data_IF_010531472619
#
_entry.id   IF_010531472619
#
_cell.length_a   1.000
_cell.length_b   1.000
_cell.length_c   1.000
_cell.angle_alpha   90.00
_cell.angle_beta   90.00
_cell.angle_gamma   90.00
#
_symmetry.space_group_name_H-M   'P 1'
#
loop_
_entity.id
_entity.type
_entity.pdbx_description
1 polymer ?
#
# COMPACT_ATOMS: atom_id res chain seq x y z
N UNK A 1 21.35 11.30 34.08
CA UNK A 1 19.51 11.51 33.55
C UNK A 1 19.12 11.74 32.24
N UNK A 2 19.69 12.59 31.43
CA UNK A 2 19.73 13.05 29.91
C UNK A 2 19.27 12.30 28.92
N UNK A 3 20.22 11.36 28.69
CA UNK A 3 20.48 10.24 28.02
C UNK A 3 19.44 9.08 27.66
N UNK A 4 19.09 9.06 28.79
CA UNK A 4 18.15 7.88 29.25
C UNK A 4 16.83 8.17 29.16
N UNK A 5 16.22 9.98 29.54
CA UNK A 5 14.68 9.87 29.32
C UNK A 5 15.00 9.93 27.36
N UNK A 6 15.95 10.84 26.59
CA UNK A 6 15.90 11.25 25.60
C UNK A 6 15.88 9.53 24.17
N UNK A 7 16.41 8.90 25.54
CA UNK A 7 16.11 7.25 24.78
C UNK A 7 14.80 6.63 25.15
N UNK A 8 14.45 7.01 26.05
CA UNK A 8 12.71 6.64 26.57
C UNK A 8 12.14 7.16 25.84
N UNK A 9 12.14 8.46 25.24
CA UNK A 9 11.27 9.42 24.62
C UNK A 9 11.44 8.57 22.49
N UNK A 10 12.15 7.94 22.37
CA UNK A 10 12.95 7.56 20.92
C UNK A 10 12.14 6.40 21.25
N UNK A 11 12.69 5.31 22.22
CA UNK A 11 12.01 3.78 21.82
C UNK A 11 10.63 4.05 22.35
N UNK A 12 9.67 4.59 22.96
CA UNK A 12 8.35 4.97 23.12
C UNK A 12 7.82 5.33 21.78
N UNK A 13 8.18 6.29 21.07
CA UNK A 13 7.84 6.88 19.58
C UNK A 13 7.89 5.75 18.91
N UNK A 14 8.85 4.99 18.32
CA UNK A 14 9.14 3.92 17.55
C UNK A 14 7.78 2.65 17.62
N UNK A 15 8.02 2.48 18.94
CA UNK A 15 6.70 1.40 19.38
C UNK A 15 5.35 2.10 19.04
N UNK A 16 5.21 3.49 19.67
CA UNK A 16 3.57 4.01 19.10
C UNK A 16 3.24 4.55 17.70
N UNK A 17 4.17 4.46 16.63
CA UNK A 17 4.02 4.97 15.46
C UNK A 17 3.91 3.39 14.68
N UNK A 18 2.52 3.18 14.12
CA UNK A 18 1.73 2.11 13.72
C UNK A 18 3.01 1.65 11.99
N UNK A 19 2.87 0.85 12.33
CA UNK A 19 3.77 0.11 10.87
C UNK A 19 3.43 0.87 9.53
N UNK A 20 1.95 0.68 9.06
CA UNK A 20 1.17 1.55 8.09
C UNK A 20 1.36 2.34 7.93
N UNK A 21 1.93 3.36 9.11
CA UNK A 21 1.72 4.65 8.76
C UNK A 21 3.12 5.51 7.49
N UNK A 22 4.59 4.48 8.70
CA UNK A 22 5.92 4.66 8.03
C UNK A 22 6.18 3.56 7.01
N UNK A 23 5.32 2.49 6.45
CA UNK A 23 5.53 2.24 5.08
C UNK A 23 4.72 3.01 4.15
N UNK A 24 3.53 3.99 4.29
CA UNK A 24 3.27 4.68 3.56
C UNK A 24 3.37 5.87 2.72
N UNK A 25 4.37 6.50 3.83
CA UNK A 25 5.32 7.81 3.61
C UNK A 25 6.62 7.49 3.12
N UNK A 26 6.63 6.31 2.20
CA UNK A 26 7.63 6.22 1.37
C UNK A 26 9.24 5.28 2.19
N UNK A 27 9.12 5.25 3.20
CA UNK A 27 10.43 4.54 3.81
C UNK A 27 10.73 3.43 3.81
N UNK A 28 9.68 2.45 3.22
CA UNK A 28 9.34 0.82 2.84
C UNK A 28 8.69 0.82 1.34
N UNK A 29 9.16 0.76 0.28
CA UNK A 29 8.61 0.60 -0.88
C UNK A 29 9.19 -1.28 -1.44
N UNK A 30 9.44 -1.42 -0.66
CA UNK A 30 9.84 -3.16 -0.36
C UNK A 30 8.75 -4.07 -0.14
N UNK A 31 8.06 -3.45 0.64
CA UNK A 31 6.64 -3.95 1.87
C UNK A 31 5.67 -4.19 1.04
N UNK A 32 5.47 -5.22 -0.35
CA UNK A 32 3.83 -5.03 -0.89
C UNK A 32 3.02 -5.91 0.21
N UNK A 33 1.73 -5.06 0.04
CA UNK A 33 0.75 -6.09 0.63
C UNK A 33 -0.36 -6.61 0.47
N UNK A 34 -0.12 -8.22 0.88
CA UNK A 34 -0.70 -9.04 0.17
C UNK A 34 -2.07 -8.16 0.16
N UNK A 35 -3.18 -8.56 -0.87
CA UNK A 35 -4.50 -8.66 -0.74
C UNK A 35 -5.09 -10.05 -0.95
N UNK A 36 -4.72 -10.35 -1.50
CA UNK A 36 -5.00 -12.16 -1.78
C UNK A 36 -4.08 -13.08 -2.54
N UNK A 37 -3.91 -14.09 -2.10
CA UNK A 37 -3.46 -15.55 -2.43
C UNK A 37 -4.17 -16.91 -2.42
N UNK A 38 -4.20 -17.52 -3.51
CA UNK A 38 -5.18 -18.36 -4.02
C UNK A 38 -5.79 -18.96 -5.18
N UNK A 39 -6.35 -20.14 -4.94
CA UNK A 39 -6.88 -20.47 -6.22
C UNK A 39 -8.24 -19.62 -6.41
N UNK A 40 -8.63 -19.66 -8.01
CA UNK A 40 -9.95 -18.52 -8.17
C UNK A 40 -10.11 -19.12 -9.38
N UNK A 41 -11.08 -20.79 -9.58
CA UNK A 41 -11.26 -20.93 -10.75
C UNK A 41 -10.05 -21.90 -10.76
N UNK A 42 -9.54 -22.02 -12.28
CA UNK A 42 -8.56 -22.66 -12.68
C UNK A 42 -7.32 -22.04 -12.48
N UNK A 43 -6.99 -20.88 -12.29
CA UNK A 43 -5.92 -19.94 -12.30
C UNK A 43 -5.50 -20.01 -9.91
N UNK A 44 -4.30 -19.88 -10.43
CA UNK A 44 -4.20 -19.52 -8.92
C UNK A 44 -3.44 -17.69 -9.27
N UNK A 45 -4.08 -17.53 -8.16
CA UNK A 45 -3.93 -15.89 -8.55
C UNK A 45 -3.40 -14.93 -6.78
N UNK A 46 -2.04 -14.19 -6.99
CA UNK A 46 -1.97 -13.14 -6.58
C UNK A 46 -1.74 -11.84 -6.57
N UNK A 47 -2.49 -11.12 -5.44
CA UNK A 47 -2.41 -9.82 -5.72
C UNK A 47 -1.53 -8.95 -4.48
N UNK A 48 -1.18 -8.23 -4.60
CA UNK A 48 -0.24 -7.21 -3.91
C UNK A 48 -0.53 -5.72 -4.07
N UNK A 49 -0.35 -5.20 -3.01
CA UNK A 49 -0.79 -3.44 -3.52
C UNK A 49 0.73 -2.98 -2.65
N UNK A 50 1.02 -1.55 -3.87
CA UNK A 50 2.03 -0.92 -3.35
C UNK A 50 1.23 0.00 -2.04
N UNK A 51 1.70 -0.17 -1.12
CA UNK A 51 1.50 0.99 -0.20
C UNK A 51 2.42 2.39 -0.58
N UNK A 52 1.59 3.18 -0.86
CA UNK A 52 1.76 4.91 -1.70
C UNK A 52 0.84 5.83 -1.36
N UNK A 53 1.26 6.55 -0.07
CA UNK A 53 0.36 7.90 0.21
C UNK A 53 -0.17 8.76 -1.26
N UNK A 54 -1.58 8.87 -1.43
CA UNK A 54 -2.31 9.51 -2.29
C UNK A 54 -2.13 8.51 -3.99
N UNK A 55 -1.29 7.45 -3.23
CA UNK A 55 -1.04 6.47 -4.88
C UNK A 55 -2.11 5.17 -4.61
N UNK A 56 -1.97 4.32 -5.29
CA UNK A 56 -2.37 3.47 -5.61
C UNK A 56 -2.06 2.64 -6.76
N UNK A 57 -1.09 1.30 -6.35
CA UNK A 57 -0.50 0.78 -7.38
C UNK A 57 -1.20 -0.98 -6.67
N UNK A 58 -1.37 -1.78 -7.70
CA UNK A 58 -2.04 -3.09 -7.67
C UNK A 58 -1.24 -3.90 -8.79
N UNK A 59 -0.76 -4.83 -8.26
CA UNK A 59 -0.04 -5.73 -9.21
C UNK A 59 -0.95 -7.05 -9.17
N UNK A 60 -1.26 -7.91 -9.97
CA UNK A 60 -1.99 -9.11 -9.97
C UNK A 60 -0.90 -9.66 -11.14
N UNK A 61 -0.28 -11.05 -10.15
CA UNK A 61 0.33 -11.84 -10.57
C UNK A 61 -0.84 -12.97 -10.74
N UNK A 62 -0.83 -14.22 -12.23
CA UNK A 62 -1.89 -15.28 -12.03
C UNK A 62 -1.15 -16.24 -13.04
N UNK A 63 -1.73 -17.68 -12.74
CA UNK A 63 -0.91 -18.70 -13.96
C UNK A 63 -1.52 -19.95 -13.58
N UNK A 64 -2.05 -20.86 -14.58
CA UNK A 64 -2.75 -21.60 -14.44
C UNK A 64 -2.71 -22.58 -13.58
N UNK A 65 -3.36 -23.21 -12.62
CA UNK A 65 -3.22 -23.85 -11.27
C UNK A 65 -2.61 -25.63 -11.84
N UNK A 66 -3.42 -25.58 -13.04
CA UNK A 66 -2.80 -27.31 -13.60
C UNK A 66 -1.11 -27.11 -14.06
N UNK A 67 -0.98 -26.28 -14.58
CA UNK A 67 0.66 -25.48 -15.46
C UNK A 67 1.35 -24.87 -14.43
N UNK A 68 1.95 -26.00 -13.38
CA UNK A 68 2.48 -25.70 -11.94
C UNK A 68 4.13 -25.63 -12.85
N UNK A 69 4.37 -25.87 -14.12
CA UNK A 69 5.52 -25.74 -14.84
C UNK A 69 6.08 -24.54 -15.48
N UNK A 70 5.13 -23.80 -15.38
CA UNK A 70 5.42 -22.40 -16.13
C UNK A 70 6.26 -21.78 -15.45
N UNK A 71 7.58 -21.09 -15.98
CA UNK A 71 8.12 -20.33 -15.60
C UNK A 71 7.65 -18.73 -15.68
N UNK A 72 6.70 -18.67 -16.37
CA UNK A 72 5.54 -17.13 -17.37
C UNK A 72 4.75 -16.77 -16.27
N UNK A 73 4.85 -16.11 -15.28
CA UNK A 73 3.82 -15.80 -14.75
C UNK A 73 3.46 -14.56 -15.36
N UNK A 74 2.54 -14.02 -16.07
CA UNK A 74 1.50 -13.35 -16.49
C UNK A 74 1.24 -11.93 -15.27
N UNK A 75 1.79 -10.80 -15.70
CA UNK A 75 1.94 -9.68 -14.33
C UNK A 75 0.64 -8.60 -15.22
N UNK A 76 -0.26 -8.27 -14.16
CA UNK A 76 -0.87 -6.98 -14.91
C UNK A 76 -0.95 -5.54 -13.82
N UNK A 77 -0.57 -4.65 -13.96
CA UNK A 77 -0.30 -3.84 -12.81
C UNK A 77 -1.13 -2.80 -13.21
N UNK A 78 -2.12 -2.25 -11.93
CA UNK A 78 -3.27 -0.46 -12.38
C UNK A 78 -2.73 -0.03 -10.99
N UNK A 79 -2.81 1.82 -11.47
CA UNK A 79 -2.61 2.09 -10.90
C UNK A 79 -3.59 3.77 -10.84
N UNK A 80 -3.60 3.99 -9.59
CA UNK A 80 -4.32 5.63 -9.32
C UNK A 80 -3.85 6.42 -8.26
N UNK A 81 -3.83 7.54 -8.88
CA UNK A 81 -3.25 8.62 -7.79
C UNK A 81 -4.71 9.54 -7.99
N UNK A 82 -4.71 9.90 -6.19
CA UNK A 82 -5.62 10.36 -5.42
C UNK A 82 -6.29 11.85 -6.32
N UNK A 83 -5.07 12.42 -7.13
CA UNK A 83 -5.39 13.57 -7.83
C UNK A 83 -6.43 13.45 -9.24
N UNK A 84 -6.23 12.04 -9.48
CA UNK A 84 -6.97 11.77 -10.69
C UNK A 84 -8.67 11.40 -10.16
N UNK A 85 -9.16 11.08 -8.98
CA UNK A 85 -9.93 10.89 -8.44
C UNK A 85 -11.54 11.27 -9.17
N UNK A 86 -11.31 12.42 -9.45
CA UNK A 86 -12.63 12.80 -10.63
C UNK A 86 -12.77 12.44 -11.51
N UNK A 87 -11.57 11.21 -12.63
CA UNK A 87 -11.85 10.92 -13.78
C UNK A 87 -12.95 9.74 -14.31
N UNK A 88 -12.88 9.22 -12.95
CA UNK A 88 -13.67 7.58 -13.28
C UNK A 88 -13.10 6.46 -13.13
N UNK A 89 -13.84 5.24 -13.79
CA UNK A 89 -12.94 3.84 -13.00
C UNK A 89 -11.83 3.95 -14.28
N UNK A 90 -10.54 3.55 -13.36
CA UNK A 90 -9.36 3.70 -14.26
C UNK A 90 -9.00 2.09 -14.67
N UNK A 91 -8.66 1.88 -16.39
CA UNK A 91 -8.56 0.75 -16.83
C UNK A 91 -7.37 0.11 -17.47
N UNK A 92 -7.28 -1.16 -16.95
CA UNK A 92 -5.64 -1.77 -17.33
C UNK A 92 -6.06 -3.10 -17.79
N UNK A 93 -5.83 -2.98 -19.52
CA UNK A 93 -6.16 -4.24 -20.40
C UNK A 93 -4.84 -4.89 -20.51
N UNK A 94 -4.89 -6.18 -20.30
CA UNK A 94 -3.60 -6.59 -21.20
C UNK A 94 -4.49 -8.33 -22.07
N UNK A 95 -3.67 -8.77 -23.06
CA UNK A 95 -3.67 -9.81 -23.48
C UNK A 95 -2.44 -10.48 -23.76
N UNK A 96 -2.66 -11.90 -23.07
CA UNK A 96 -1.31 -12.97 -23.03
C UNK A 96 -1.60 -13.75 -24.23
N UNK A 97 -0.90 -13.68 -25.36
CA UNK A 97 -1.10 -14.59 -26.32
C UNK A 97 -1.04 -15.86 -26.25
N UNK A 98 0.21 -16.25 -25.23
CA UNK A 98 0.63 -17.59 -24.88
C UNK A 98 -0.02 -18.27 -23.99
N UNK A 99 -1.41 -17.47 -23.47
CA UNK A 99 -2.47 -18.09 -22.52
C UNK A 99 -3.68 -18.19 -23.21
N UNK A 100 -4.16 -17.56 -24.68
CA UNK A 100 -5.11 -17.29 -25.30
C UNK A 100 -5.96 -16.77 -24.53
N UNK A 101 -5.67 -15.62 -23.84
CA UNK A 101 -6.34 -14.94 -22.63
C UNK A 101 -6.36 -13.38 -22.53
N UNK A 102 -7.28 -13.06 -22.35
CA UNK A 102 -8.23 -11.67 -22.52
C UNK A 102 -7.83 -10.94 -20.49
N UNK A 103 -7.69 -10.30 -20.37
CA UNK A 103 -7.34 -9.78 -18.91
C UNK A 103 -8.27 -8.58 -19.07
N UNK A 104 -9.07 -8.53 -18.39
CA UNK A 104 -9.26 -6.83 -17.27
C UNK A 104 -9.42 -6.38 -15.86
N UNK A 105 -8.22 -5.55 -15.31
CA UNK A 105 -8.47 -4.86 -14.10
C UNK A 105 -8.51 -4.03 -14.51
N UNK A 106 -10.40 -3.13 -13.29
CA UNK A 106 -10.96 -2.08 -13.59
C UNK A 106 -10.92 -1.98 -11.93
N UNK A 107 -10.44 -0.52 -11.93
CA UNK A 107 -10.81 0.09 -10.75
C UNK A 107 -11.57 1.18 -10.64
N UNK A 108 -12.69 0.90 -9.31
CA UNK A 108 -13.44 1.59 -9.93
C UNK A 108 -13.36 2.48 -8.13
N UNK A 109 -13.70 3.85 -8.35
CA UNK A 109 -13.54 5.18 -7.54
C UNK A 109 -14.58 4.55 -6.33
N UNK A 110 -14.68 4.72 -5.27
CA UNK A 110 -15.07 4.27 -3.92
C UNK A 110 -16.84 5.54 -4.05
N UNK A 111 -17.40 4.47 -3.78
CA UNK A 111 -19.01 4.55 -3.61
C UNK A 111 -19.20 4.76 -2.22
N UNK A 112 -18.87 4.19 -1.33
CA UNK A 112 -18.94 4.66 0.37
C UNK A 112 -18.03 4.27 1.27
N UNK A 113 -16.49 4.15 0.95
CA UNK A 113 -15.56 4.16 1.95
C UNK A 113 -13.91 3.40 0.94
N UNK A 114 -14.44 2.21 0.47
CA UNK A 114 -12.90 1.89 -0.51
C UNK A 114 -13.73 1.69 -1.62
N UNK A 115 -11.92 1.81 -2.78
CA UNK A 115 -12.09 1.18 -4.26
C UNK A 115 -12.16 -0.13 -4.53
N UNK A 116 -12.47 -0.31 -5.24
CA UNK A 116 -12.85 -1.93 -5.62
C UNK A 116 -12.41 -1.94 -7.13
N UNK A 117 -11.46 -3.08 -6.98
CA UNK A 117 -10.46 -3.83 -7.93
C UNK A 117 -11.57 -4.77 -8.45
N UNK A 118 -11.67 -5.09 -9.53
CA UNK A 118 -12.59 -5.61 -10.28
C UNK A 118 -11.52 -6.51 -11.33
N UNK A 119 -11.58 -7.70 -11.09
CA UNK A 119 -10.40 -8.03 -12.50
C UNK A 119 -11.09 -9.49 -12.83
N UNK A 120 -10.90 -9.35 -14.28
CA UNK A 120 -12.11 -10.56 -15.05
C UNK A 120 -10.73 -11.24 -15.73
N UNK A 121 -10.65 -12.34 -16.02
CA UNK A 121 -10.21 -13.37 -16.83
C UNK A 121 -10.93 -13.89 -17.67
N UNK A 122 -10.70 -13.44 -19.18
CA UNK A 122 -11.54 -14.72 -20.05
C UNK A 122 -10.62 -15.20 -20.69
N UNK A 123 -11.14 -17.05 -20.80
CA UNK A 123 -9.74 -17.47 -21.74
C UNK A 123 -10.56 -18.77 -22.13
N UNK A 124 -9.64 -19.49 -23.11
CA UNK A 124 -10.43 -21.35 -23.16
C UNK A 124 -10.55 -21.89 -21.71
N UNK A 125 -9.82 -21.58 -21.06
CA UNK A 125 -10.04 -22.73 -19.78
C UNK A 125 -10.88 -22.48 -19.24
N UNK A 126 -11.16 -20.90 -18.96
CA UNK A 126 -12.70 -20.93 -18.39
C UNK A 126 -12.56 -19.13 -18.04
N UNK A 127 -13.48 -18.89 -17.25
CA UNK A 127 -13.89 -17.30 -16.74
C UNK A 127 -13.83 -17.64 -15.95
N UNK A 128 -12.97 -16.12 -14.99
CA UNK A 128 -13.10 -16.04 -13.25
C UNK A 128 -13.25 -14.44 -14.12
N UNK A 129 -13.88 -14.12 -12.37
CA UNK A 129 -14.22 -12.21 -12.23
C UNK A 129 -14.40 -12.82 -10.92
N UNK A 130 -13.32 -11.66 -10.04
CA UNK A 130 -13.20 -11.64 -8.59
C UNK A 130 -13.37 -9.73 -8.48
N UNK A 131 -13.95 -9.27 -7.16
CA UNK A 131 -14.09 -8.02 -6.50
C UNK A 131 -13.33 -8.50 -5.13
N UNK A 132 -12.12 -7.25 -4.94
CA UNK A 132 -11.88 -6.73 -3.88
C UNK A 132 -11.79 -5.67 -3.89
N UNK A 133 -11.82 -5.21 -2.13
CA UNK A 133 -11.64 -4.00 -2.00
C UNK A 133 -10.62 -3.22 -1.42
N UNK A 134 -10.03 -2.03 -1.89
CA UNK A 134 -8.42 -1.73 -2.10
C UNK A 134 -8.77 -0.08 -1.54
N UNK A 135 -7.79 -0.23 -0.37
CA UNK A 135 -8.03 1.28 -0.05
C UNK A 135 -6.79 2.30 -0.92
N UNK A 136 -6.76 3.44 -1.31
CA UNK A 136 -5.83 4.04 -1.23
C UNK A 136 -5.95 5.02 -0.15
N UNK A 137 -4.30 4.56 0.62
CA UNK A 137 -3.91 4.90 1.78
C UNK A 137 -3.81 6.71 1.72
N UNK A 138 -4.97 7.24 2.23
CA UNK A 138 -5.10 9.03 2.09
C UNK A 138 -4.28 9.85 2.98
N UNK A 139 -2.78 9.01 3.23
CA UNK A 139 -1.77 9.84 4.42
C UNK A 139 -1.93 11.47 4.12
N UNK A 140 -2.14 11.77 4.74
CA UNK A 140 -2.38 13.09 5.33
C UNK A 140 -2.69 13.58 6.96
N UNK A 141 -2.57 12.33 7.90
CA UNK A 141 -2.36 12.37 9.15
C UNK A 141 -1.33 12.22 9.52
N UNK A 142 0.21 12.96 9.38
CA UNK A 142 1.38 12.64 10.11
C UNK A 142 0.84 13.03 11.27
N UNK A 143 1.10 11.54 12.32
CA UNK A 143 0.50 11.46 13.47
C UNK A 143 0.60 12.18 14.20
N UNK A 144 -0.58 12.63 15.08
CA UNK A 144 -0.55 13.60 16.44
C UNK A 144 0.77 13.33 17.36
N UNK A 145 0.80 11.97 17.47
CA UNK A 145 1.90 11.23 18.10
C UNK A 145 3.51 12.30 17.49
N UNK A 146 3.42 11.88 16.23
CA UNK A 146 4.92 12.23 15.45
C UNK A 146 4.73 13.79 15.57
N UNK A 147 3.91 15.18 15.08
CA UNK A 147 3.96 16.23 15.40
C UNK A 147 4.26 16.85 17.11
N UNK A 148 3.40 16.37 17.68
CA UNK A 148 3.77 15.91 19.27
C UNK A 148 4.94 15.64 19.97
N UNK A 149 5.64 14.59 19.54
CA UNK A 149 7.10 14.23 19.37
C UNK A 149 7.97 15.41 19.40
N UNK A 150 7.87 15.76 18.05
CA UNK A 150 8.90 16.73 17.20
C UNK A 150 9.31 18.05 18.04
N UNK A 151 7.58 18.36 18.85
CA UNK A 151 7.18 19.30 19.40
C UNK A 151 8.08 19.22 20.86
N UNK A 152 7.51 18.46 21.54
CA UNK A 152 8.67 17.95 22.49
C UNK A 152 9.98 18.01 22.64
N UNK A 153 10.93 16.96 21.53
CA UNK A 153 11.85 17.05 21.82
C UNK A 153 12.29 18.82 21.46
N UNK A 154 12.05 19.36 20.85
CA UNK A 154 12.18 21.05 20.26
C UNK A 154 12.34 22.21 21.99
N UNK A 155 11.40 21.61 21.97
CA UNK A 155 11.24 22.02 23.80
C UNK A 155 11.77 22.01 24.69
N UNK A 156 12.01 20.70 24.92
CA UNK A 156 13.51 19.97 25.28
C UNK A 156 14.71 20.83 25.49
N UNK A 157 15.08 20.63 24.02
CA UNK A 157 15.94 21.37 23.28
C UNK A 157 16.43 22.69 24.07
N UNK A 158 15.37 23.78 23.98
CA UNK A 158 14.96 25.25 23.81
C UNK A 158 15.22 25.10 25.62
N UNK A 159 14.43 24.26 26.48
CA UNK A 159 14.90 24.91 27.71
C UNK A 159 16.16 24.39 28.44
N UNK A 160 16.83 23.67 27.69
CA UNK A 160 17.87 23.04 27.89
C UNK A 160 19.10 23.81 27.73
N UNK A 161 18.86 24.92 26.78
CA UNK A 161 19.84 25.70 26.11
C UNK A 161 19.75 26.54 27.16
N UNK A 162 18.47 27.61 27.56
CA UNK A 162 18.23 28.41 28.00
C UNK A 162 18.50 28.03 29.82
N UNK A 163 18.47 26.69 30.15
CA UNK A 163 18.84 26.28 31.74
C UNK A 163 20.55 26.41 31.47
N UNK A 164 20.98 26.36 30.76
CA UNK A 164 22.39 26.11 30.77
C UNK A 164 23.47 27.81 30.38
N UNK A 165 22.54 28.67 29.76
CA UNK A 165 22.90 30.15 29.62
C UNK A 165 22.34 30.97 30.74
N UNK A 166 21.14 30.44 31.73
CA UNK A 166 21.21 31.10 32.58
C UNK A 166 21.98 31.03 33.95
N UNK A 167 22.77 29.99 33.79
CA UNK A 167 23.71 29.30 35.18
C UNK A 167 25.20 29.93 34.62
N UNK A 168 25.44 30.88 33.56
CA UNK A 168 26.44 31.72 33.65
C UNK A 168 26.06 32.82 34.06
#
# INVERSE_FOLDING_TARGET
>A
MIIRFTAFLITFFMLATPSAVVSAHGQNHELEELLFAGKQGPYEVTITVVPLVNYLEIVILFENYDDQTSTFFPQITVSAAQENLSLGPVVATRTFTAQEANYIALLHPPTQNSWELLFNINSHVGNINFILPVDIKSGNSIPWLVIGSATSIALTVIWLIYVRFRRR
#
